data_IF_141477474409
#
_entry.id   IF_141477474409
#
_cell.length_a   1.000
_cell.length_b   1.000
_cell.length_c   1.000
_cell.angle_alpha   90.00
_cell.angle_beta   90.00
_cell.angle_gamma   90.00
#
_symmetry.space_group_name_H-M   'P 1'
#
loop_
_entity.id
_entity.type
_entity.pdbx_description
1 polymer ?
#
# COMPACT_ATOMS: atom_id res chain seq x y z
N UNK A 1 4.57 14.33 -10.85
CA UNK A 1 3.32 15.28 -10.82
C UNK A 1 3.40 16.53 -10.01
N UNK A 2 2.84 17.68 -10.76
CA UNK A 2 2.60 18.87 -9.65
C UNK A 2 2.06 19.02 -8.96
N UNK A 3 2.32 19.67 -7.82
CA UNK A 3 1.58 20.36 -7.35
C UNK A 3 0.62 20.97 -7.80
N UNK A 4 -0.67 21.07 -7.37
CA UNK A 4 -1.62 22.72 -7.95
C UNK A 4 -2.03 23.30 -6.43
N UNK A 5 -2.76 24.63 -6.75
CA UNK A 5 -2.59 25.09 -5.50
C UNK A 5 -3.41 24.43 -4.01
N UNK A 6 -4.72 23.80 -4.05
CA UNK A 6 -5.36 23.14 -3.78
C UNK A 6 -5.01 21.84 -2.91
N UNK A 7 -3.64 20.90 -3.75
CA UNK A 7 -2.73 20.13 -3.14
C UNK A 7 -2.28 20.71 -2.10
N UNK A 8 -1.93 22.22 -2.04
CA UNK A 8 -0.32 22.63 -0.94
C UNK A 8 -1.28 23.20 -0.01
N UNK A 9 -2.54 23.90 -0.08
CA UNK A 9 -3.78 23.83 0.85
C UNK A 9 -4.33 22.45 1.82
N UNK A 10 -4.83 21.70 0.89
CA UNK A 10 -4.52 20.50 1.67
C UNK A 10 -3.62 20.01 2.52
N UNK A 11 -2.34 20.36 2.06
CA UNK A 11 -1.33 19.45 2.80
C UNK A 11 -1.15 20.84 3.76
N UNK A 12 -0.70 21.66 3.48
CA UNK A 12 -0.77 23.03 4.86
C UNK A 12 -2.02 22.66 6.11
N UNK A 13 -2.72 22.54 5.59
CA UNK A 13 -4.13 22.06 6.95
C UNK A 13 -3.88 20.94 7.28
N UNK A 14 -3.51 19.65 6.65
CA UNK A 14 -2.67 18.65 7.53
C UNK A 14 -1.91 18.61 8.69
N UNK A 15 -0.97 19.60 8.23
CA UNK A 15 0.81 20.23 8.79
C UNK A 15 -0.12 20.68 10.27
N UNK A 16 -1.21 21.55 9.65
CA UNK A 16 -1.63 22.27 11.13
C UNK A 16 -1.97 21.29 12.39
N UNK A 17 -2.80 20.33 11.55
CA UNK A 17 -3.38 19.02 12.30
C UNK A 17 -2.42 18.53 12.79
N UNK A 18 -0.96 18.66 12.98
CA UNK A 18 0.16 18.39 13.60
C UNK A 18 0.99 16.77 12.79
N UNK A 19 -0.19 15.91 11.60
CA UNK A 19 0.22 15.05 11.12
C UNK A 19 1.80 14.78 10.51
N UNK A 20 2.55 13.75 10.79
CA UNK A 20 3.52 13.68 10.21
C UNK A 20 3.53 13.69 8.63
N UNK A 21 5.14 13.70 7.71
CA UNK A 21 5.36 14.01 6.58
C UNK A 21 4.46 13.00 5.71
N UNK A 22 5.00 12.01 6.47
CA UNK A 22 4.28 10.12 5.92
C UNK A 22 3.14 10.40 5.85
N UNK A 23 2.47 10.31 7.23
CA UNK A 23 0.93 10.49 7.31
C UNK A 23 0.58 11.37 6.48
N UNK A 24 1.02 12.83 6.29
CA UNK A 24 0.56 13.59 4.96
C UNK A 24 0.54 12.89 3.33
N UNK A 25 1.32 12.42 3.34
CA UNK A 25 1.59 11.91 1.94
C UNK A 25 0.38 10.71 1.34
N UNK A 26 0.31 9.77 2.74
CA UNK A 26 -0.10 9.00 3.20
C UNK A 26 -2.36 9.59 2.49
N UNK A 27 -2.85 10.60 3.19
CA UNK A 27 -4.01 11.12 3.08
C UNK A 27 -3.95 12.02 1.98
N UNK A 28 -2.86 12.40 1.33
CA UNK A 28 -2.52 13.24 0.27
C UNK A 28 -3.31 12.19 -1.44
N UNK A 29 -2.48 10.61 -0.93
CA UNK A 29 -2.77 9.57 -2.12
C UNK A 29 -4.03 9.61 -2.00
N UNK A 30 -4.67 9.34 -0.65
CA UNK A 30 -5.87 9.48 -0.36
C UNK A 30 -7.18 10.25 -1.08
N UNK A 31 -7.22 11.14 -0.69
CA UNK A 31 -7.91 12.68 -1.02
C UNK A 31 -7.46 12.37 -2.51
N UNK A 32 -6.59 12.46 -3.45
CA UNK A 32 -6.17 13.19 -4.69
C UNK A 32 -5.74 11.67 -5.66
N UNK A 33 -6.61 10.80 -5.53
CA UNK A 33 -5.83 9.58 -5.95
C UNK A 33 -6.37 9.42 -7.42
N UNK A 34 -7.01 10.81 -8.01
CA UNK A 34 -7.26 10.33 -9.71
C UNK A 34 -5.87 11.55 -10.09
N UNK A 35 -5.39 12.40 -9.21
CA UNK A 35 -4.32 13.12 -9.85
C UNK A 35 -3.32 12.27 -9.69
N UNK A 36 -3.14 11.08 -8.93
CA UNK A 36 -1.68 10.72 -9.28
C UNK A 36 -1.69 9.83 -10.44
N UNK A 37 -0.31 9.74 -10.84
CA UNK A 37 0.39 9.05 -12.12
C UNK A 37 -0.52 7.16 -11.18
N UNK A 38 -0.88 6.93 -12.85
CA UNK A 38 -1.49 5.18 -12.83
C UNK A 38 -0.19 4.93 -12.93
N UNK A 39 -0.05 3.47 -12.50
CA UNK A 39 0.89 2.48 -12.64
C UNK A 39 0.57 1.98 -14.26
N UNK A 40 1.73 1.07 -14.35
CA UNK A 40 1.67 0.40 -16.02
C UNK A 40 0.28 -0.54 -16.10
N UNK A 41 -0.35 -0.15 -17.36
CA UNK A 41 -1.26 -1.46 -17.24
C UNK A 41 -1.47 -2.70 -17.22
N UNK A 42 -2.08 -3.63 -16.32
CA UNK A 42 -1.86 -5.36 -16.33
C UNK A 42 -1.40 -5.78 -16.92
N UNK A 43 -0.91 -6.94 -17.31
CA UNK A 43 -0.78 -8.01 -18.29
C UNK A 43 -1.67 -8.44 -18.21
N UNK A 44 -2.10 -8.31 -19.96
CA UNK A 44 -3.22 -9.03 -20.61
C UNK A 44 -3.03 -10.40 -20.23
N UNK A 45 -4.51 -10.93 -20.06
CA UNK A 45 -4.12 -12.71 -20.00
C UNK A 45 -3.79 -13.44 -21.27
N UNK A 46 -3.46 -14.71 -21.06
CA UNK A 46 -2.57 -15.10 -22.34
C UNK A 46 -3.52 -15.01 -22.95
N UNK A 47 -3.16 -14.82 -24.35
CA UNK A 47 -4.74 -15.49 -25.33
C UNK A 47 -4.06 -16.78 -25.84
N UNK A 48 -5.12 -17.82 -25.55
CA UNK A 48 -4.88 -19.28 -25.76
C UNK A 48 -4.67 -19.19 -27.40
N UNK A 49 -5.50 -18.65 -28.17
CA UNK A 49 -5.58 -19.06 -29.33
C UNK A 49 -4.00 -18.47 -30.53
N UNK A 50 -3.39 -17.46 -29.22
CA UNK A 50 -2.26 -17.12 -30.06
C UNK A 50 -1.24 -17.40 -29.50
N UNK A 51 -0.59 -18.23 -28.34
CA UNK A 51 0.61 -18.80 -27.73
C UNK A 51 0.87 -20.14 -28.24
N UNK A 52 0.23 -20.32 -29.11
CA UNK A 52 0.39 -21.43 -29.70
C UNK A 52 2.34 -21.98 -30.29
N UNK A 53 2.53 -20.50 -29.94
CA UNK A 53 4.07 -19.93 -30.74
C UNK A 53 5.10 -20.02 -29.59
N UNK A 54 5.00 -19.98 -28.64
CA UNK A 54 5.85 -19.90 -27.53
C UNK A 54 7.35 -20.69 -27.65
N UNK A 55 8.19 -20.07 -27.51
CA UNK A 55 9.80 -21.40 -28.04
C UNK A 55 10.07 -22.26 -26.81
N UNK A 56 9.04 -21.91 -25.46
CA UNK A 56 9.28 -22.90 -24.33
C UNK A 56 8.58 -23.92 -24.59
N UNK A 57 7.70 -24.43 -25.60
CA UNK A 57 6.55 -25.32 -25.45
C UNK A 57 7.11 -26.19 -27.10
N UNK A 58 8.22 -26.92 -26.97
CA UNK A 58 8.56 -27.57 -28.09
C UNK A 58 7.77 -28.40 -28.30
N UNK A 59 6.88 -29.30 -27.47
CA UNK A 59 6.02 -30.43 -27.27
C UNK A 59 4.29 -30.19 -27.97
N UNK A 60 4.32 -30.50 -29.76
CA UNK A 60 3.45 -30.49 -29.84
C UNK A 60 2.41 -31.33 -29.87
N UNK A 61 0.95 -30.86 -29.68
CA UNK A 61 -0.33 -31.91 -28.98
C UNK A 61 0.41 -32.63 -30.24
N UNK A 62 0.22 -33.18 -31.41
CA UNK A 62 0.61 -34.32 -32.15
C UNK A 62 1.40 -35.12 -31.17
N UNK A 63 2.38 -34.83 -31.01
CA UNK A 63 3.64 -35.30 -30.36
C UNK A 63 3.43 -36.09 -29.12
N UNK A 64 2.75 -34.99 -28.18
CA UNK A 64 1.69 -35.86 -27.13
C UNK A 64 0.99 -36.72 -26.97
N UNK A 65 0.32 -37.34 -28.46
CA UNK A 65 -0.94 -38.03 -28.42
C UNK A 65 -0.34 -38.94 -29.30
N UNK A 66 0.77 -39.18 -30.26
CA UNK A 66 1.57 -40.04 -30.77
C UNK A 66 2.14 -40.65 -29.93
N UNK A 67 3.04 -39.74 -28.78
CA UNK A 67 3.79 -40.66 -27.54
C UNK A 67 3.20 -41.71 -26.67
N UNK A 68 1.72 -41.28 -26.12
CA UNK A 68 0.21 -41.61 -25.81
C UNK A 68 0.17 -42.93 -26.33
N UNK A 69 -0.75 -42.87 -27.78
CA UNK A 69 -0.97 -43.33 -28.51
C UNK A 69 0.22 -44.86 -28.63
N UNK A 70 1.29 -44.30 -28.80
CA UNK A 70 1.75 -45.45 -29.18
C UNK A 70 2.81 -46.11 -27.98
N UNK A 71 2.61 -45.89 -26.68
CA UNK A 71 2.50 -46.61 -25.40
C UNK A 71 1.66 -47.58 -25.43
N UNK A 72 -0.01 -46.70 -25.60
CA UNK A 72 -1.14 -47.92 -25.64
C UNK A 72 -1.22 -49.35 -26.34
N UNK A 73 -0.47 -48.74 -28.01
CA UNK A 73 -0.17 -49.75 -28.93
C UNK A 73 0.98 -50.83 -28.46
N UNK A 74 1.79 -50.45 -27.81
CA UNK A 74 2.51 -51.37 -27.42
C UNK A 74 2.12 -52.33 -26.14
N UNK A 75 1.19 -51.69 -25.56
CA UNK A 75 0.12 -52.39 -24.29
C UNK A 75 -0.92 -53.71 -25.01
N UNK A 76 -1.48 -53.18 -26.09
CA UNK A 76 -2.22 -54.07 -27.15
C UNK A 76 -1.41 -55.28 -27.83
N UNK A 77 -0.49 -54.87 -28.39
CA UNK A 77 0.72 -55.71 -28.87
C UNK A 77 0.75 -56.88 -27.57
N UNK A 78 1.37 -56.56 -26.31
CA UNK A 78 1.91 -57.14 -25.61
C UNK A 78 0.83 -58.57 -24.46
N UNK A 79 -0.44 -57.66 -24.92
CA UNK A 79 -1.65 -58.54 -24.53
C UNK A 79 -2.81 -59.09 -25.39
N UNK A 80 -2.66 -58.98 -26.71
CA UNK A 80 -3.33 -59.78 -27.70
C UNK A 80 -2.68 -60.15 -28.79
N UNK A 81 -1.18 -59.62 -28.78
CA UNK A 81 -0.42 -60.24 -29.59
C UNK A 81 -0.82 -59.93 -30.63
N UNK A 82 -0.99 -61.18 -32.17
CA UNK A 82 -1.20 -60.58 -33.66
C UNK A 82 -2.55 -59.79 -33.48
N UNK A 83 -3.53 -60.02 -32.62
CA UNK A 83 -5.27 -59.32 -32.60
C UNK A 83 -4.92 -58.09 -32.33
N UNK A 84 -3.67 -57.44 -31.68
CA UNK A 84 -3.78 -56.16 -31.06
C UNK A 84 -3.98 -55.44 -32.19
N UNK A 85 -3.91 -55.05 -33.20
CA UNK A 85 -4.41 -53.97 -34.24
C UNK A 85 -5.97 -54.00 -34.20
N UNK A 86 -6.42 -55.25 -34.36
CA UNK A 86 -8.25 -54.87 -34.33
C UNK A 86 -8.41 -54.15 -33.04
N UNK A 87 -7.81 -54.64 -31.82
CA UNK A 87 -8.38 -54.75 -30.73
C UNK A 87 -7.89 -52.97 -30.47
N UNK A 88 -7.42 -52.48 -30.62
CA UNK A 88 -6.55 -51.28 -30.80
C UNK A 88 -7.25 -50.29 -32.01
N UNK A 89 -8.15 -50.43 -33.26
CA UNK A 89 -8.48 -49.81 -33.80
C UNK A 89 -10.34 -49.27 -33.24
N UNK A 90 -10.69 -50.40 -32.50
CA UNK A 90 -11.75 -50.46 -31.81
C UNK A 90 -11.64 -49.51 -31.20
N UNK A 91 -10.87 -48.72 -30.51
CA UNK A 91 -10.72 -47.83 -29.20
C UNK A 91 -10.18 -47.06 -29.94
N UNK A 92 -9.57 -46.54 -30.83
CA UNK A 92 -8.32 -45.26 -31.79
C UNK A 92 -8.79 -44.25 -31.18
N UNK A 93 -9.93 -43.58 -31.48
CA UNK A 93 -10.23 -42.47 -31.52
C UNK A 93 -10.53 -41.97 -29.97
N UNK A 94 -10.91 -43.19 -29.41
CA UNK A 94 -11.46 -42.84 -28.07
C UNK A 94 -9.99 -42.43 -27.12
N UNK A 95 -8.95 -42.95 -27.19
CA UNK A 95 -7.59 -42.77 -26.90
C UNK A 95 -7.08 -41.53 -27.71
N UNK A 96 -7.91 -41.29 -29.16
CA UNK A 96 -6.72 -39.57 -29.23
C UNK A 96 -7.48 -38.60 -28.99
N UNK A 97 -9.01 -38.68 -28.75
CA UNK A 97 -9.76 -37.87 -28.25
C UNK A 97 -9.37 -37.25 -26.46
N UNK A 98 -9.47 -38.84 -25.71
CA UNK A 98 -8.97 -38.79 -24.27
C UNK A 98 -7.60 -38.06 -24.51
N UNK A 99 -6.92 -38.30 -25.02
CA UNK A 99 -5.21 -37.62 -24.58
C UNK A 99 -5.07 -36.07 -25.26
N UNK A 100 -5.62 -35.68 -26.23
CA UNK A 100 -5.81 -34.18 -26.51
C UNK A 100 -7.00 -33.56 -26.15
N UNK A 101 -7.92 -33.99 -24.81
CA UNK A 101 -8.35 -33.19 -23.83
C UNK A 101 -6.93 -33.26 -22.60
N UNK A 102 -6.23 -34.27 -22.71
CA UNK A 102 -5.41 -34.18 -21.45
C UNK A 102 -4.38 -33.04 -21.69
N UNK A 103 -4.11 -33.10 -22.85
CA UNK A 103 -2.97 -32.50 -22.99
C UNK A 103 -3.36 -30.85 -23.49
N UNK A 104 -4.69 -30.19 -23.58
CA UNK A 104 -5.35 -29.16 -23.16
C UNK A 104 -5.25 -28.79 -21.99
N UNK A 105 -6.07 -29.51 -20.98
CA UNK A 105 -5.76 -28.93 -19.99
C UNK A 105 -4.82 -28.98 -18.80
N UNK A 106 -3.52 -30.03 -19.35
CA UNK A 106 -2.14 -29.51 -18.75
C UNK A 106 -1.32 -28.39 -19.51
N UNK A 107 -1.90 -27.85 -20.95
CA UNK A 107 -1.37 -26.37 -21.08
C UNK A 107 -2.32 -25.42 -20.15
N UNK A 108 -3.41 -25.67 -20.33
CA UNK A 108 -4.26 -24.46 -19.58
C UNK A 108 -3.74 -24.07 -17.97
N UNK A 109 -3.89 -25.54 -17.52
CA UNK A 109 -2.95 -25.85 -16.27
C UNK A 109 -1.60 -24.40 -16.14
N UNK A 110 -0.89 -25.00 -17.21
CA UNK A 110 0.46 -24.15 -16.92
C UNK A 110 0.60 -22.90 -17.39
N UNK A 111 -0.46 -22.45 -18.56
CA UNK A 111 -0.95 -21.27 -18.76
C UNK A 111 -1.23 -20.16 -17.72
N UNK A 112 -1.96 -20.82 -16.94
CA UNK A 112 -2.53 -20.13 -15.36
C UNK A 112 -1.74 -19.93 -14.61
N UNK A 113 -0.21 -20.58 -14.25
CA UNK A 113 0.47 -20.61 -13.38
C UNK A 113 1.35 -19.43 -14.00
N UNK A 114 1.99 -19.46 -15.38
CA UNK A 114 2.33 -18.31 -15.80
C UNK A 114 2.06 -16.70 -15.44
N UNK A 115 0.44 -16.85 -16.27
CA UNK A 115 0.08 -15.20 -15.51
C UNK A 115 -0.42 -15.29 -14.17
N UNK A 116 -0.49 -16.16 -13.51
CA UNK A 116 -0.14 -16.03 -12.15
C UNK A 116 1.09 -15.74 -11.66
N UNK A 117 2.36 -16.14 -11.93
CA UNK A 117 3.45 -15.23 -11.95
C UNK A 117 3.46 -13.85 -12.25
N UNK A 118 2.74 -13.96 -13.71
CA UNK A 118 2.95 -12.48 -14.21
C UNK A 118 2.27 -11.37 -13.63
N UNK A 119 0.87 -12.01 -12.99
CA UNK A 119 0.26 -10.99 -12.10
C UNK A 119 1.21 -10.85 -10.80
N UNK A 120 1.96 -11.49 -10.12
CA UNK A 120 2.11 -11.25 -8.85
C UNK A 120 3.86 -9.95 -9.07
N UNK A 121 4.30 -10.84 -10.21
CA UNK A 121 5.15 -9.49 -10.64
C UNK A 121 4.37 -8.16 -10.55
N UNK A 122 3.88 -8.28 -11.22
CA UNK A 122 2.69 -6.60 -11.76
C UNK A 122 2.28 -6.25 -10.41
N UNK A 123 2.19 -6.88 -9.43
CA UNK A 123 1.61 -6.31 -8.07
C UNK A 123 2.91 -5.52 -7.17
N UNK A 124 4.47 -6.52 -7.55
CA UNK A 124 5.30 -5.63 -7.21
C UNK A 124 5.51 -4.44 -7.83
N UNK A 125 5.54 -4.54 -9.14
CA UNK A 125 5.77 -3.18 -9.95
C UNK A 125 4.36 -2.27 -9.60
N UNK A 126 3.50 -2.43 -9.10
CA UNK A 126 2.45 -1.53 -8.82
C UNK A 126 2.71 -0.90 -7.26
N UNK A 127 3.21 -2.49 -6.04
CA UNK A 127 3.43 -1.37 -4.80
C UNK A 127 4.66 -0.12 -4.73
N UNK A 128 6.09 -0.96 -5.98
CA UNK A 128 6.95 0.02 -6.15
C UNK A 128 6.72 1.30 -6.57
N UNK A 129 5.66 1.49 -7.76
CA UNK A 129 5.46 2.68 -8.15
C UNK A 129 4.55 3.51 -6.95
N UNK A 130 3.74 2.96 -6.43
CA UNK A 130 3.08 3.41 -4.93
C UNK A 130 4.31 4.16 -4.26
N UNK A 131 4.88 3.37 -3.65
CA UNK A 131 6.16 3.63 -2.79
C UNK A 131 6.94 4.93 -3.44
N UNK A 132 7.28 4.85 -4.64
CA UNK A 132 8.03 5.94 -5.39
C UNK A 132 7.26 7.55 -5.51
N UNK A 133 5.67 7.15 -5.45
CA UNK A 133 4.61 8.08 -5.75
C UNK A 133 4.53 8.85 -3.93
N UNK A 134 4.64 8.00 -2.73
CA UNK A 134 4.80 8.34 -1.57
C UNK A 134 6.17 8.73 -1.01
N UNK A 135 7.03 8.64 -1.85
CA UNK A 135 8.35 9.14 -1.78
C UNK A 135 8.86 11.10 -2.20
N UNK A 136 8.12 10.70 -3.43
CA UNK A 136 8.00 12.08 -3.92
C UNK A 136 6.98 12.99 -3.52
N UNK A 137 5.69 12.90 -2.89
CA UNK A 137 4.55 13.54 -2.31
C UNK A 137 5.30 14.06 -1.17
N UNK A 138 5.90 12.70 -0.67
CA UNK A 138 6.71 13.17 0.85
C UNK A 138 7.77 14.43 0.76
N UNK A 139 8.86 14.35 -0.27
CA UNK A 139 9.82 15.32 -0.82
C UNK A 139 9.30 16.77 -1.02
N UNK A 140 7.93 17.14 -2.17
CA UNK A 140 7.75 17.76 -2.26
C UNK A 140 6.86 18.72 -1.31
N UNK A 141 6.44 18.27 -0.59
CA UNK A 141 5.26 18.49 0.77
C UNK A 141 6.52 19.22 1.84
N UNK A 142 7.26 18.69 1.41
CA UNK A 142 8.52 19.09 3.23
C UNK A 142 8.83 20.69 3.31
N UNK A 143 8.27 21.51 1.92
CA UNK A 143 8.61 23.04 2.19
C UNK A 143 7.07 23.60 2.55
N UNK A 144 6.28 22.84 2.64
CA UNK A 144 4.72 22.97 3.07
C UNK A 144 4.70 23.03 4.96
N UNK A 145 5.66 22.30 5.44
CA UNK A 145 5.90 21.83 6.66
C UNK A 145 6.12 23.54 7.42
N UNK A 146 5.49 23.96 7.99
CA UNK A 146 5.58 24.97 8.89
C UNK A 146 6.77 25.28 9.55
N UNK A 147 7.29 24.46 9.98
CA UNK A 147 8.79 24.15 10.91
C UNK A 147 9.71 24.35 9.66
N UNK A 148 9.89 24.12 8.31
CA UNK A 148 10.67 24.38 7.29
C UNK A 148 10.93 26.20 7.08
N UNK A 149 12.68 25.91 7.28
CA UNK A 149 12.89 27.56 6.90
C UNK A 149 12.41 28.18 5.76
N UNK A 150 12.35 27.49 5.09
CA UNK A 150 11.57 27.73 3.60
C UNK A 150 9.95 28.06 3.31
N UNK A 151 9.31 27.91 4.20
CA UNK A 151 7.97 27.91 4.75
C UNK A 151 6.94 29.19 3.81
N UNK A 152 6.16 29.00 2.72
CA UNK A 152 6.14 30.31 2.51
C UNK A 152 4.96 31.07 3.15
N UNK A 153 5.24 31.99 3.13
CA UNK A 153 4.63 33.21 4.04
C UNK A 153 2.77 33.27 3.84
N UNK A 154 2.94 33.07 2.46
CA UNK A 154 0.99 33.25 2.37
C UNK A 154 0.41 31.93 2.57
N UNK A 155 0.78 30.84 2.82
CA UNK A 155 0.23 29.52 3.65
C UNK A 155 0.23 29.92 5.63
N UNK A 156 0.89 31.02 6.23
CA UNK A 156 1.17 31.01 7.34
C UNK A 156 -0.44 31.65 7.92
N UNK A 157 -1.32 32.42 7.28
CA UNK A 157 -2.62 32.48 8.00
C UNK A 157 -3.44 30.99 7.94
N UNK A 158 -3.87 30.56 6.65
CA UNK A 158 -4.29 29.13 6.57
C UNK A 158 -3.63 28.56 7.61
N UNK A 159 -2.85 28.18 7.61
CA UNK A 159 -2.14 27.24 8.85
C UNK A 159 -2.79 27.75 10.54
N UNK A 160 -2.30 28.61 10.41
CA UNK A 160 -3.11 29.13 11.86
C UNK A 160 -4.27 28.79 12.46
N UNK A 161 -5.35 29.45 11.00
CA UNK A 161 -6.37 29.12 11.55
C UNK A 161 -6.72 27.59 11.31
N UNK A 162 -6.23 26.90 10.59
CA UNK A 162 -6.88 25.23 10.01
C UNK A 162 -6.34 25.08 11.63
N UNK A 163 -4.87 25.39 12.58
CA UNK A 163 -4.41 24.84 13.71
C UNK A 163 -5.48 25.19 15.07
N UNK A 164 -6.07 26.54 14.92
CA UNK A 164 -6.92 27.15 15.99
C UNK A 164 -8.54 26.31 16.07
N UNK A 165 -8.69 25.79 14.56
CA UNK A 165 -10.08 25.53 14.21
C UNK A 165 -9.86 23.30 14.95
N UNK A 166 -8.58 22.97 14.67
CA UNK A 166 -8.56 21.98 14.79
C UNK A 166 -8.66 22.15 16.58
N UNK A 167 -8.19 22.87 17.15
CA UNK A 167 -7.69 22.59 18.75
C UNK A 167 -8.94 23.00 19.21
N UNK A 168 -9.58 23.69 18.48
CA UNK A 168 -10.58 24.03 19.22
C UNK A 168 -11.96 22.58 18.66
N UNK A 169 -11.88 22.32 17.75
CA UNK A 169 -12.74 20.80 18.00
C UNK A 169 -12.30 19.77 18.75
N UNK A 170 -10.99 19.64 18.96
CA UNK A 170 -10.34 19.07 20.02
C UNK A 170 -10.83 19.16 21.70
N UNK A 171 -10.70 20.53 21.92
CA UNK A 171 -11.12 21.22 23.56
C UNK A 171 -12.99 20.67 23.68
N UNK A 172 -13.75 20.91 22.25
CA UNK A 172 -15.28 20.66 22.33
C UNK A 172 -15.32 18.94 22.42
N UNK A 173 -14.92 18.43 21.84
CA UNK A 173 -15.18 16.57 21.68
C UNK A 173 -14.48 16.36 23.09
N UNK A 174 -13.14 16.85 23.55
CA UNK A 174 -12.69 15.35 24.70
C UNK A 174 -13.29 16.09 26.05
N UNK A 175 -14.04 17.15 26.54
CA UNK A 175 -14.34 17.44 27.95
C UNK A 175 -13.18 17.57 28.60
N UNK A 176 -12.15 17.83 28.08
CA UNK A 176 -10.87 18.02 29.10
C UNK A 176 -11.00 19.11 29.84
N UNK A 177 -11.46 18.61 30.73
CA UNK A 177 -11.54 19.87 32.21
C UNK A 177 -10.14 20.82 32.60
N UNK A 178 -9.79 20.92 31.20
CA UNK A 178 -8.57 22.18 31.62
C UNK A 178 -9.10 23.56 32.54
N UNK A 179 -9.53 22.98 33.61
CA UNK A 179 -8.92 23.69 35.18
C UNK A 179 -7.41 24.18 35.33
N UNK A 180 -7.21 25.02 33.67
CA UNK A 180 -5.73 25.65 33.84
C UNK A 180 -5.58 27.14 33.66
N UNK A 181 -5.77 27.66 34.92
CA UNK A 181 -5.57 29.24 34.65
C UNK A 181 -4.24 29.45 34.59
N UNK A 182 -4.04 29.06 33.43
CA UNK A 182 -2.66 29.76 33.59
C UNK A 182 -2.50 30.25 31.46
N UNK A 183 -1.45 31.43 31.50
CA UNK A 183 -1.43 32.23 30.60
C UNK A 183 -1.05 31.92 29.69
N UNK A 184 -0.30 30.78 29.14
CA UNK A 184 0.51 30.24 28.18
C UNK A 184 -0.13 29.01 27.36
N UNK A 185 -0.48 29.68 26.19
CA UNK A 185 -1.34 28.99 24.69
C UNK A 185 -0.40 27.53 24.41
N UNK A 186 0.68 27.97 24.55
CA UNK A 186 1.77 26.75 23.93
C UNK A 186 1.64 25.38 25.04
N UNK A 187 1.32 25.60 26.04
CA UNK A 187 1.32 24.34 26.75
C UNK A 187 -0.10 23.65 26.69
N UNK A 188 -1.32 24.48 27.27
CA UNK A 188 -2.49 24.04 26.41
C UNK A 188 -2.98 23.22 24.89
N UNK A 189 -2.34 24.05 23.96
CA UNK A 189 -1.93 23.31 22.50
C UNK A 189 -0.94 21.67 23.04
N UNK A 190 0.28 21.57 23.92
CA UNK A 190 1.04 20.42 23.98
C UNK A 190 -0.03 19.44 24.77
N UNK A 191 -0.86 19.72 25.52
CA UNK A 191 -1.52 18.72 26.53
C UNK A 191 -3.27 18.53 25.37
N UNK A 192 -3.60 19.17 24.75
CA UNK A 192 -4.56 18.66 23.87
C UNK A 192 -4.14 17.62 22.43
N UNK A 193 -3.32 17.89 22.19
CA UNK A 193 -2.21 17.05 21.17
C UNK A 193 -1.95 15.94 21.47
N UNK A 194 -1.39 15.87 23.08
CA UNK A 194 -1.36 14.61 23.94
C UNK A 194 -2.46 13.79 24.17
N UNK A 195 -3.36 14.30 24.88
CA UNK A 195 -5.33 13.69 24.60
C UNK A 195 -4.62 13.28 23.29
N UNK A 196 -5.45 14.01 22.38
CA UNK A 196 -5.58 13.31 20.94
C UNK A 196 -4.26 12.09 20.65
N UNK A 197 -3.04 12.13 20.77
CA UNK A 197 -1.84 11.09 20.33
C UNK A 197 -2.44 9.81 21.29
N UNK A 198 -2.59 10.01 22.48
CA UNK A 198 -3.30 9.24 23.76
C UNK A 198 -4.30 8.36 22.75
N UNK A 199 -5.57 8.85 22.57
CA UNK A 199 -6.65 8.35 22.09
C UNK A 199 -6.45 7.72 21.14
N UNK A 200 -5.25 8.07 20.38
CA UNK A 200 -4.66 6.90 18.50
C UNK A 200 -4.84 5.70 19.51
N UNK A 201 -3.99 5.89 20.30
CA UNK A 201 -3.45 4.64 21.22
C UNK A 201 -4.02 3.60 21.60
N UNK A 202 -5.15 3.52 21.86
CA UNK A 202 -6.62 3.02 22.69
C UNK A 202 -7.42 2.76 21.20
N UNK A 203 -7.35 3.35 19.96
CA UNK A 203 -8.22 3.22 18.98
C UNK A 203 -7.05 2.13 17.93
N UNK A 204 -6.35 2.27 17.67
CA UNK A 204 -5.35 1.64 16.95
C UNK A 204 -4.98 0.20 17.41
N UNK A 205 -5.12 -1.00 16.47
CA UNK A 205 -5.31 -2.74 16.95
C UNK A 205 -3.56 -2.96 16.57
N UNK A 206 -2.50 -2.52 15.34
CA UNK A 206 -1.44 -2.71 15.17
C UNK A 206 -0.85 -2.05 16.22
N UNK A 207 -0.05 -3.20 16.37
CA UNK A 207 1.58 -3.50 17.58
C UNK A 207 2.31 -2.45 17.52
N UNK A 208 2.85 -2.32 16.07
CA UNK A 208 4.08 -1.13 15.45
C UNK A 208 3.76 0.63 15.58
N UNK A 209 2.13 0.49 15.23
CA UNK A 209 1.63 1.25 15.06
C UNK A 209 0.97 2.61 16.91
N UNK A 210 0.95 1.25 17.44
CA UNK A 210 0.50 1.97 19.05
C UNK A 210 2.14 2.06 19.56
N UNK A 211 3.02 1.35 19.35
CA UNK A 211 4.53 1.84 19.60
C UNK A 211 5.06 3.21 19.31
N UNK A 212 4.56 3.57 18.06
CA UNK A 212 4.64 4.93 17.17
C UNK A 212 4.11 6.16 17.85
N UNK A 213 2.40 5.76 18.14
CA UNK A 213 1.49 6.51 19.12
C UNK A 213 2.54 6.89 20.67
N UNK A 214 3.03 5.58 21.16
CA UNK A 214 3.54 5.83 22.90
C UNK A 214 5.02 6.91 22.90
N UNK A 215 5.53 6.29 21.52
CA UNK A 215 7.20 7.04 21.33
C UNK A 215 6.83 8.47 21.41
N UNK A 216 5.71 9.24 20.43
CA UNK A 216 5.32 10.78 20.31
C UNK A 216 4.56 11.48 21.58
N UNK A 217 3.59 10.64 22.31
CA UNK A 217 3.30 11.11 23.54
C UNK A 217 4.36 11.11 24.71
N UNK A 218 5.50 10.50 24.86
CA UNK A 218 6.60 10.37 25.08
C UNK A 218 7.43 11.74 25.04
N UNK A 219 7.39 11.99 23.74
CA UNK A 219 8.00 13.19 23.42
C UNK A 219 7.43 14.36 23.43
N UNK A 220 6.14 14.49 23.50
CA UNK A 220 5.01 15.67 24.35
C UNK A 220 5.30 15.86 25.61
N UNK A 221 5.27 14.71 26.50
CA UNK A 221 5.13 15.13 27.56
C UNK A 221 6.90 15.36 28.19
N UNK A 222 7.86 14.77 27.56
CA UNK A 222 9.01 15.85 27.49
C UNK A 222 9.44 17.41 27.79
N UNK A 223 8.45 17.45 26.37
CA UNK A 223 8.52 18.93 25.92
C UNK A 223 8.05 19.50 26.88
N UNK A 224 6.90 18.94 27.70
CA UNK A 224 5.86 20.16 28.60
C UNK A 224 6.55 19.74 29.86
N UNK A 225 7.28 18.57 30.37
CA UNK A 225 8.46 19.10 31.53
C UNK A 225 9.35 19.57 31.73
N UNK A 226 9.98 20.11 30.07
CA UNK A 226 10.87 20.46 30.08
C UNK A 226 10.38 22.69 29.96
N UNK A 227 9.48 22.43 29.01
CA UNK A 227 9.01 24.09 29.48
C UNK A 227 8.49 24.63 31.02
N UNK A 228 7.69 23.45 31.67
CA UNK A 228 8.02 23.49 33.31
C UNK A 228 9.09 23.75 34.30
N UNK A 229 9.54 23.20 33.34
CA UNK A 229 11.12 23.86 34.53
C UNK A 229 12.18 24.69 33.85
N UNK A 230 11.70 25.21 32.47
CA UNK A 230 12.13 27.02 32.25
C UNK A 230 11.66 27.97 33.02
N UNK A 231 9.93 27.21 33.10
CA UNK A 231 9.37 28.55 33.79
C UNK A 231 9.23 28.50 35.28
N UNK A 232 10.16 27.86 35.84
CA UNK A 232 10.03 27.52 36.91
C UNK A 232 11.57 28.20 37.59
N UNK A 233 12.75 28.38 36.68
CA UNK A 233 13.72 28.97 36.80
C UNK A 233 13.68 30.05 36.41
N UNK A 234 13.12 30.67 35.56
CA UNK A 234 12.70 31.57 35.30
C UNK A 234 12.11 32.56 35.93
N UNK A 235 11.17 32.35 36.58
CA UNK A 235 10.08 32.94 37.98
C UNK A 235 10.90 32.93 39.34
N UNK A 236 12.13 32.02 39.44
CA UNK A 236 13.24 32.28 40.35
C UNK A 236 14.28 32.78 40.13
N UNK A 237 14.53 33.84 38.91
CA UNK A 237 15.30 34.93 38.50
C UNK A 237 14.59 35.94 38.56
N UNK A 238 13.63 36.17 38.65
CA UNK A 238 13.20 37.50 38.43
C UNK A 238 12.37 37.87 40.14
N UNK A 239 12.61 37.29 41.03
CA UNK A 239 12.60 36.65 42.24
C UNK A 239 13.61 37.36 43.04
N UNK A 240 15.40 37.20 42.60
CA UNK A 240 16.34 37.63 43.35
C UNK A 240 16.53 38.94 42.93
#
# INVERSE_FOLDING_TARGET
MKLQEHHKEFAVKCFAEYMQRSDVADAFMLEFEHDLPKPPPPPEPPNLEEEIAGPEYEFSKNEYVENKTGRICRRYLMTYGIDADIHYKKNEAYYIEKFELEFDKEWQKEHEKLYQGQLSEYQLIVDNHYMQIHKELSNQLRRLNITHTQFPEKYRQLFNESRDAFLKGKRDDNMIDISLTNDNNIQQELEIIFGHVKNLMFLEKEPKEILKHVDRAHGILKTISSNNKQKRENASKEHQ
#
